data_IF_213352412556
#
_entry.id   IF_213352412556
#
_cell.length_a   1.000
_cell.length_b   1.000
_cell.length_c   1.000
_cell.angle_alpha   90.00
_cell.angle_beta   90.00
_cell.angle_gamma   90.00
#
_symmetry.space_group_name_H-M   'P 1'
#
loop_
_entity.id
_entity.type
_entity.pdbx_description
1 polymer ?
#
# COMPACT_ATOMS: atom_id res chain seq x y z
N UNK A 1 -21.69 -16.89 2.40
CA UNK A 1 -20.72 -16.10 2.07
C UNK A 1 -21.30 -15.54 0.71
N UNK A 2 -20.85 -13.51 0.74
CA UNK A 2 -21.29 -12.75 -0.57
C UNK A 2 -19.71 -12.92 -1.43
N UNK A 3 -20.29 -13.10 -2.66
CA UNK A 3 -18.98 -12.30 -3.67
C UNK A 3 -19.66 -10.49 -4.77
N UNK A 4 -18.68 -10.17 -4.07
CA UNK A 4 -18.83 -8.47 -4.93
C UNK A 4 -18.06 -8.26 -5.68
N UNK A 5 -19.08 -7.63 -6.60
CA UNK A 5 -18.48 -7.53 -8.38
C UNK A 5 -18.35 -5.93 -8.22
N UNK A 6 -17.71 -5.13 -8.42
CA UNK A 6 -17.80 -3.96 -8.90
C UNK A 6 -17.35 -4.07 -9.87
N UNK A 7 -18.00 -3.44 -11.62
CA UNK A 7 -18.45 -3.74 -12.78
C UNK A 7 -18.13 -2.16 -13.30
N UNK A 8 -17.61 -1.45 -14.39
CA UNK A 8 -17.68 -0.43 -14.88
C UNK A 8 -17.57 -0.83 -16.56
N UNK A 9 -18.43 -0.58 -17.25
CA UNK A 9 -18.31 -0.94 -18.93
C UNK A 9 -17.67 -2.81 -19.17
N UNK A 10 -18.48 -3.20 -18.44
CA UNK A 10 -18.52 -4.83 -18.51
C UNK A 10 -18.34 -5.42 -19.73
N UNK A 11 -17.72 -6.87 -19.88
CA UNK A 11 -18.28 -7.68 -21.31
C UNK A 11 -18.77 -8.59 -20.80
N UNK A 12 -19.00 -9.93 -21.66
CA UNK A 12 -19.62 -10.59 -21.27
C UNK A 12 -18.89 -12.11 -19.96
N UNK A 13 -17.41 -11.61 -19.73
CA UNK A 13 -16.99 -12.31 -18.44
C UNK A 13 -17.45 -12.15 -17.49
N UNK A 14 -18.38 -11.30 -17.07
CA UNK A 14 -19.12 -10.87 -15.78
C UNK A 14 -20.45 -12.10 -16.04
N UNK A 15 -20.80 -12.27 -16.52
CA UNK A 15 -21.86 -13.45 -16.98
C UNK A 15 -21.39 -14.41 -16.71
N UNK A 16 -20.01 -14.73 -17.19
CA UNK A 16 -19.45 -15.85 -17.23
C UNK A 16 -19.48 -16.50 -15.86
N UNK A 17 -18.44 -15.61 -15.09
CA UNK A 17 -18.07 -15.11 -13.82
C UNK A 17 -19.16 -15.93 -12.53
N UNK A 18 -20.08 -15.10 -13.29
CA UNK A 18 -21.48 -15.13 -12.24
C UNK A 18 -22.32 -17.00 -12.73
N UNK A 19 -22.17 -17.48 -13.79
CA UNK A 19 -22.61 -18.71 -13.87
C UNK A 19 -21.72 -19.27 -13.08
N UNK A 20 -20.21 -19.12 -13.33
CA UNK A 20 -19.31 -20.40 -12.94
C UNK A 20 -19.27 -20.51 -11.45
N UNK A 21 -19.80 -19.40 -10.69
CA UNK A 21 -20.00 -19.31 -9.49
C UNK A 21 -21.00 -19.96 -8.82
N UNK A 22 -21.76 -19.55 -9.49
CA UNK A 22 -23.16 -20.72 -9.27
C UNK A 22 -23.67 -22.28 -9.38
N UNK A 23 -22.63 -22.53 -10.38
CA UNK A 23 -22.51 -23.85 -10.72
C UNK A 23 -21.43 -24.92 -9.57
N UNK A 24 -20.49 -23.57 -8.74
CA UNK A 24 -19.84 -24.05 -8.15
C UNK A 24 -20.27 -23.74 -6.22
N UNK A 25 -21.51 -23.03 -6.13
CA UNK A 25 -22.52 -23.40 -5.19
C UNK A 25 -24.09 -21.52 -5.46
N UNK A 26 -24.61 -22.93 -5.67
CA UNK A 26 -26.25 -22.60 -5.88
C UNK A 26 -26.77 -21.64 -5.13
N UNK A 27 -26.39 -21.52 -4.10
CA UNK A 27 -26.53 -20.77 -3.27
C UNK A 27 -25.91 -19.58 -2.63
N UNK A 28 -24.97 -19.49 -3.25
CA UNK A 28 -23.36 -18.15 -3.13
C UNK A 28 -24.73 -16.75 -3.49
N UNK A 29 -24.78 -15.97 -2.24
CA UNK A 29 -25.14 -14.84 -3.10
C UNK A 29 -23.80 -13.95 -3.55
N UNK A 30 -24.55 -13.24 -4.70
CA UNK A 30 -23.77 -11.97 -5.50
C UNK A 30 -24.02 -11.13 -5.68
N UNK A 31 -23.17 -10.20 -5.31
CA UNK A 31 -23.95 -8.89 -5.59
C UNK A 31 -22.71 -7.86 -5.97
N UNK A 32 -23.72 -7.44 -7.66
CA UNK A 32 -23.46 -6.48 -8.79
C UNK A 32 -23.23 -5.47 -8.25
N UNK A 33 -22.39 -4.37 -8.44
CA UNK A 33 -22.02 -3.06 -8.71
C UNK A 33 -21.91 -2.50 -10.07
N UNK A 34 -22.89 -2.11 -10.76
CA UNK A 34 -22.51 -1.42 -11.75
C UNK A 34 -22.31 0.02 -11.69
N UNK A 35 -21.14 0.17 -11.60
CA UNK A 35 -20.17 1.69 -11.83
C UNK A 35 -20.59 2.74 -12.74
N UNK A 36 -22.00 2.92 -12.91
CA UNK A 36 -22.73 3.52 -14.39
C UNK A 36 -22.27 3.02 -15.68
N UNK A 37 -21.99 2.60 -16.01
CA UNK A 37 -21.76 2.41 -17.50
C UNK A 37 -22.55 2.62 -18.44
N UNK A 38 -23.63 2.65 -18.03
CA UNK A 38 -24.25 3.74 -19.39
C UNK A 38 -25.20 2.26 -19.50
N UNK A 39 -26.72 3.05 -20.82
CA UNK A 39 -27.61 2.10 -21.36
C UNK A 39 -27.06 1.36 -22.52
N UNK A 40 -26.23 1.11 -22.85
CA UNK A 40 -24.98 0.23 -24.22
C UNK A 40 -25.14 -1.35 -23.00
N UNK A 41 -24.97 -1.14 -21.56
CA UNK A 41 -24.24 -2.37 -20.79
C UNK A 41 -25.54 -3.07 -19.87
N UNK A 42 -26.82 -1.83 -19.93
CA UNK A 42 -27.96 -2.63 -19.72
C UNK A 42 -28.58 -3.52 -19.40
N UNK A 43 -28.42 -4.24 -20.65
CA UNK A 43 -28.55 -5.54 -20.69
C UNK A 43 -27.84 -6.89 -19.98
N UNK A 44 -26.43 -6.47 -19.67
CA UNK A 44 -25.98 -7.26 -19.22
C UNK A 44 -26.08 -7.30 -17.60
N UNK A 45 -26.53 -6.15 -16.89
CA UNK A 45 -26.72 -6.12 -15.90
C UNK A 45 -27.97 -6.54 -15.24
N UNK A 46 -28.97 -6.62 -16.32
CA UNK A 46 -30.68 -7.36 -16.47
C UNK A 46 -30.58 -8.66 -16.17
N UNK A 47 -29.76 -9.19 -17.55
CA UNK A 47 -28.96 -10.70 -17.33
C UNK A 47 -28.71 -11.38 -15.84
N UNK A 48 -27.70 -10.61 -15.17
CA UNK A 48 -27.13 -11.04 -13.68
C UNK A 48 -28.70 -10.91 -12.92
N UNK A 49 -29.10 -9.64 -12.75
CA UNK A 49 -30.40 -9.88 -11.75
C UNK A 49 -31.36 -10.89 -12.60
N UNK A 50 -31.48 -11.42 -13.48
CA UNK A 50 -32.44 -12.65 -13.94
C UNK A 50 -31.73 -13.69 -13.41
N UNK A 51 -30.40 -13.82 -13.02
CA UNK A 51 -29.63 -15.16 -12.98
C UNK A 51 -29.90 -14.53 -11.19
N UNK A 52 -30.82 -13.97 -10.40
CA UNK A 52 -30.75 -14.04 -9.24
C UNK A 52 -29.28 -13.00 -8.52
N UNK A 53 -28.64 -12.21 -9.12
CA UNK A 53 -27.95 -11.28 -8.41
C UNK A 53 -28.73 -10.11 -7.53
N UNK A 54 -28.04 -9.60 -6.58
CA UNK A 54 -28.27 -8.13 -6.31
C UNK A 54 -27.52 -7.58 -7.53
N UNK A 55 -28.19 -6.25 -7.76
CA UNK A 55 -28.07 -5.58 -8.84
C UNK A 55 -27.88 -3.86 -8.36
N UNK A 56 -26.37 -3.45 -7.96
CA UNK A 56 -26.83 -2.01 -7.29
C UNK A 56 -26.30 -0.79 -8.48
N UNK A 57 -26.95 0.28 -8.73
CA UNK A 57 -26.88 0.90 -10.26
C UNK A 57 -25.96 2.27 -9.84
N UNK A 58 -24.97 2.82 -10.30
CA UNK A 58 -24.84 4.13 -10.40
C UNK A 58 -24.93 5.13 -11.12
N UNK A 59 -25.92 6.27 -11.25
CA UNK A 59 -26.25 6.63 -12.30
C UNK A 59 -24.93 7.51 -13.08
N UNK A 60 -23.66 7.74 -12.53
CA UNK A 60 -22.73 7.95 -13.02
C UNK A 60 -21.44 6.69 -12.69
N UNK A 61 -20.22 7.37 -13.04
CA UNK A 61 -19.12 6.80 -12.45
C UNK A 61 -18.35 7.36 -11.81
N UNK A 62 -18.54 7.11 -10.27
CA UNK A 62 -17.79 7.19 -9.07
C UNK A 62 -16.68 6.69 -9.15
N UNK A 63 -16.15 5.65 -9.73
CA UNK A 63 -15.03 4.66 -8.85
C UNK A 63 -15.44 3.55 -8.42
N UNK A 64 -14.34 2.56 -8.88
CA UNK A 64 -13.87 1.14 -8.47
C UNK A 64 -14.24 1.27 -6.65
N UNK A 65 -13.74 2.27 -6.05
CA UNK A 65 -13.67 2.61 -4.53
C UNK A 65 -14.71 2.59 -3.82
N UNK A 66 -15.78 3.49 -4.62
CA UNK A 66 -17.03 3.80 -4.48
C UNK A 66 -17.74 2.89 -4.48
N UNK A 67 -17.65 1.89 -5.78
CA UNK A 67 -18.61 0.73 -6.04
C UNK A 67 -18.42 -0.36 -5.13
N UNK A 68 -17.17 -0.64 -4.58
CA UNK A 68 -17.20 -1.17 -3.44
C UNK A 68 -17.42 -0.75 -2.04
N UNK A 69 -17.52 0.65 -1.73
CA UNK A 69 -18.33 1.13 -0.44
C UNK A 69 -19.84 0.78 -0.81
N UNK A 70 -20.14 1.35 -1.60
CA UNK A 70 -22.07 0.92 -1.97
C UNK A 70 -22.06 -0.87 -1.88
N UNK A 71 -21.51 -1.65 -2.09
CA UNK A 71 -21.67 -3.01 -1.61
C UNK A 71 -21.75 -2.85 -0.35
N UNK A 72 -20.37 -2.33 0.42
CA UNK A 72 -20.57 -2.79 1.69
C UNK A 72 -21.78 -2.07 2.56
N UNK A 73 -21.91 -1.14 1.89
CA UNK A 73 -23.17 -0.11 2.64
C UNK A 73 -24.46 -1.23 2.30
N UNK A 74 -24.96 -1.47 1.34
CA UNK A 74 -25.84 -2.87 0.90
C UNK A 74 -25.77 -4.06 1.89
N UNK A 75 -24.32 -4.41 1.88
CA UNK A 75 -24.14 -5.95 2.87
C UNK A 75 -24.81 -5.53 4.28
N UNK A 76 -24.60 -4.58 4.78
CA UNK A 76 -24.68 -3.74 5.88
C UNK A 76 -26.00 -3.44 6.43
N UNK A 77 -26.78 -2.71 5.35
CA UNK A 77 -27.85 -2.53 6.04
C UNK A 77 -29.07 -3.85 5.46
N UNK A 78 -28.53 -4.70 4.98
CA UNK A 78 -29.58 -6.15 4.54
C UNK A 78 -29.02 -6.91 6.69
N UNK A 79 -28.20 -6.31 7.26
CA UNK A 79 -27.90 -7.08 8.52
C UNK A 79 -26.60 -8.55 8.07
N UNK A 80 -25.82 -8.73 6.76
CA UNK A 80 -24.97 -9.70 6.68
C UNK A 80 -24.14 -10.14 7.72
N UNK A 81 -24.17 -11.08 8.02
CA UNK A 81 -23.34 -12.01 8.98
C UNK A 81 -22.00 -12.72 8.61
N UNK A 82 -22.01 -13.02 7.26
CA UNK A 82 -21.17 -13.65 6.49
C UNK A 82 -20.71 -12.80 5.94
N UNK A 83 -19.23 -13.40 5.67
CA UNK A 83 -17.84 -12.50 4.45
C UNK A 83 -18.36 -11.79 3.71
N UNK A 84 -17.44 -10.97 3.09
CA UNK A 84 -17.61 -11.23 1.42
C UNK A 84 -16.14 -11.13 0.80
N UNK A 85 -16.04 -11.54 -0.51
CA UNK A 85 -14.89 -11.44 -1.38
C UNK A 85 -15.35 -10.74 -2.33
N UNK A 86 -14.69 -9.65 -2.73
CA UNK A 86 -14.66 -8.96 -3.84
C UNK A 86 -14.05 -9.33 -5.09
N UNK A 87 -14.17 -9.82 -5.94
CA UNK A 87 -13.77 -10.24 -7.16
C UNK A 87 -13.97 -9.43 -8.57
N UNK A 88 -12.99 -8.68 -9.34
CA UNK A 88 -13.24 -8.13 -10.41
C UNK A 88 -14.12 -8.74 -11.32
N UNK A 89 -14.99 -8.03 -12.43
CA UNK A 89 -15.84 -8.16 -13.32
C UNK A 89 -14.66 -9.09 -14.57
N UNK A 90 -13.54 -8.58 -15.19
CA UNK A 90 -13.01 -8.92 -16.16
C UNK A 90 -12.70 -10.52 -16.08
N UNK A 91 -13.08 -11.53 -15.55
CA UNK A 91 -12.28 -12.59 -15.74
C UNK A 91 -11.39 -13.01 -15.76
N UNK A 92 -10.76 -12.16 -14.82
CA UNK A 92 -8.98 -12.53 -14.20
C UNK A 92 -9.49 -13.51 -12.64
N UNK A 93 -9.94 -13.83 -12.13
CA UNK A 93 -9.96 -14.77 -11.10
C UNK A 93 -10.93 -15.51 -11.55
N UNK A 94 -10.25 -17.13 -11.46
CA UNK A 94 -10.57 -18.37 -11.11
C UNK A 94 -11.62 -18.64 -10.10
N UNK A 95 -13.03 -19.05 -10.55
CA UNK A 95 -13.84 -19.41 -9.30
C UNK A 95 -13.24 -20.44 -8.24
N UNK A 96 -12.35 -21.30 -8.71
CA UNK A 96 -11.57 -21.98 -7.87
C UNK A 96 -10.74 -21.29 -6.70
N UNK A 97 -10.22 -19.78 -7.15
CA UNK A 97 -9.66 -18.55 -6.78
C UNK A 97 -10.24 -18.34 -5.66
N UNK A 98 -11.60 -17.92 -5.90
CA UNK A 98 -12.83 -16.87 -4.97
C UNK A 98 -12.89 -17.81 -3.82
N UNK A 99 -13.05 -19.46 -4.26
CA UNK A 99 -13.55 -20.43 -3.04
C UNK A 99 -12.55 -20.40 -1.88
N UNK A 100 -10.81 -20.35 -2.82
CA UNK A 100 -10.56 -20.53 -1.59
C UNK A 100 -9.75 -19.22 -0.97
N UNK A 101 -10.78 -18.07 -1.19
CA UNK A 101 -10.24 -17.36 -0.66
C UNK A 101 -11.69 -16.84 0.89
N UNK A 102 -12.57 -17.79 0.17
CA UNK A 102 -14.33 -17.83 1.15
C UNK A 102 -13.53 -18.94 1.98
N UNK A 103 -12.99 -19.77 2.13
CA UNK A 103 -12.32 -20.56 2.84
C UNK A 103 -11.30 -19.97 4.05
N UNK A 104 -10.34 -19.91 3.19
CA UNK A 104 -9.27 -18.62 4.07
C UNK A 104 -10.16 -17.49 4.52
N UNK A 105 -10.54 -16.56 4.12
CA UNK A 105 -11.92 -15.78 5.53
C UNK A 105 -12.46 -16.50 6.71
N UNK A 106 -12.88 -17.18 6.80
CA UNK A 106 -13.57 -18.38 7.31
C UNK A 106 -12.64 -18.96 8.94
N UNK A 107 -11.51 -19.47 7.87
CA UNK A 107 -10.23 -19.57 9.06
C UNK A 107 -9.93 -18.29 9.94
N UNK A 108 -9.40 -17.10 9.11
CA UNK A 108 -9.17 -15.77 9.65
C UNK A 108 -10.13 -14.81 9.86
N UNK A 109 -11.00 -14.42 10.50
CA UNK A 109 -12.40 -13.60 10.42
C UNK A 109 -11.78 -12.29 10.98
N UNK A 110 -9.75 -12.58 11.09
CA UNK A 110 -9.82 -10.87 12.21
C UNK A 110 -8.73 -10.20 11.20
N UNK A 111 -8.57 -11.19 10.28
CA UNK A 111 -7.35 -10.51 9.11
C UNK A 111 -7.97 -10.33 7.68
N UNK A 112 -7.14 -9.51 6.98
CA UNK A 112 -7.40 -9.00 5.97
C UNK A 112 -6.80 -10.57 4.52
N UNK A 113 -7.60 -11.14 3.64
CA UNK A 113 -7.44 -11.70 3.23
C UNK A 113 -6.89 -11.51 1.61
N UNK A 114 -5.89 -11.78 1.21
CA UNK A 114 -5.19 -11.35 0.02
C UNK A 114 -5.01 -12.45 -1.05
N UNK A 115 -5.46 -12.45 -2.47
CA UNK A 115 -5.29 -13.13 -3.72
C UNK A 115 -4.25 -12.78 -4.24
N UNK A 116 -3.29 -13.24 -3.58
CA UNK A 116 -2.13 -13.09 -4.22
C UNK A 116 -1.15 -13.98 -5.77
N UNK A 117 -1.11 -12.86 -6.68
CA UNK A 117 -0.45 -13.85 -7.92
C UNK A 117 0.74 -14.58 -7.88
N UNK A 118 1.33 -15.64 -8.08
CA UNK A 118 2.61 -15.57 -8.21
C UNK A 118 3.07 -15.43 -9.62
N UNK A 119 4.23 -14.23 -9.80
CA UNK A 119 4.12 -13.86 -10.84
C UNK A 119 5.62 -14.83 -11.77
N UNK A 120 5.01 -16.18 -11.81
CA UNK A 120 5.54 -17.36 -12.51
C UNK A 120 5.26 -16.97 -13.97
N UNK A 121 5.69 -16.90 -14.75
CA UNK A 121 5.40 -16.72 -16.24
C UNK A 121 5.67 -15.91 -17.16
N UNK A 122 5.25 -15.48 -18.47
CA UNK A 122 5.76 -14.97 -19.28
C UNK A 122 4.77 -13.26 -19.31
N UNK A 123 4.68 -13.05 -17.75
CA UNK A 123 3.76 -11.62 -17.52
C UNK A 123 4.35 -9.96 -18.37
N UNK A 124 3.29 -9.44 -18.71
CA UNK A 124 3.83 -8.33 -19.35
C UNK A 124 4.96 -7.35 -18.54
N UNK A 125 6.21 -7.10 -19.24
CA UNK A 125 6.88 -6.31 -18.40
C UNK A 125 6.63 -4.83 -17.49
N UNK A 126 5.76 -4.64 -18.36
CA UNK A 126 4.96 -3.36 -17.58
C UNK A 126 4.58 -3.29 -16.27
N UNK A 127 3.35 -4.35 -16.38
CA UNK A 127 2.78 -4.86 -15.30
C UNK A 127 3.08 -5.31 -14.10
N UNK A 128 4.36 -6.31 -14.63
CA UNK A 128 5.94 -6.92 -13.64
C UNK A 128 6.30 -5.22 -12.65
N UNK A 129 6.64 -4.41 -13.65
CA UNK A 129 7.26 -3.28 -12.95
C UNK A 129 6.64 -2.59 -12.15
N UNK A 130 5.61 -1.98 -12.61
CA UNK A 130 4.57 -1.38 -11.79
C UNK A 130 4.46 -1.71 -10.29
N UNK A 131 4.02 -3.07 -10.19
CA UNK A 131 3.25 -3.66 -8.87
C UNK A 131 4.82 -4.50 -8.38
N UNK A 132 6.06 -4.38 -8.85
CA UNK A 132 7.25 -4.80 -8.20
C UNK A 132 7.37 -3.27 -7.09
N UNK A 133 7.48 -2.27 -8.10
CA UNK A 133 8.07 -1.22 -7.44
C UNK A 133 6.45 -0.61 -6.08
N UNK A 134 5.47 -0.50 -6.99
CA UNK A 134 4.44 -0.08 -5.76
C UNK A 134 4.61 -0.96 -4.41
N UNK A 135 5.03 -2.52 -4.65
CA UNK A 135 4.88 -3.44 -3.55
C UNK A 135 6.71 -2.85 -2.94
N UNK A 136 7.62 -2.69 -3.21
CA UNK A 136 9.06 -1.89 -3.01
C UNK A 136 8.77 -0.96 -1.93
N UNK A 137 8.04 0.03 -2.43
CA UNK A 137 7.66 1.67 -1.78
C UNK A 137 6.79 1.34 -0.90
N UNK A 138 5.44 0.47 -0.82
CA UNK A 138 5.04 0.12 0.58
C UNK A 138 5.66 -0.41 1.14
N UNK A 139 6.93 -1.49 0.92
CA UNK A 139 7.89 -2.54 2.11
C UNK A 139 8.49 -1.28 2.87
N UNK A 140 9.10 -0.19 1.90
CA UNK A 140 10.03 0.80 2.45
C UNK A 140 9.00 1.44 3.14
N UNK A 141 7.63 1.73 3.36
CA UNK A 141 6.68 2.93 3.91
C UNK A 141 5.94 2.02 5.04
N UNK A 142 5.17 0.84 4.74
CA UNK A 142 4.72 0.27 5.76
C UNK A 142 5.81 -0.57 6.92
N UNK A 143 7.13 -0.66 6.41
CA UNK A 143 7.64 -1.85 7.04
C UNK A 143 7.66 -3.42 6.93
N UNK A 144 6.56 -3.40 6.75
CA UNK A 144 5.34 -4.72 5.91
C UNK A 144 5.75 -4.96 4.46
N UNK A 145 6.44 -6.48 4.47
CA UNK A 145 6.21 -6.98 2.50
C UNK A 145 4.55 -7.66 2.86
N UNK A 146 4.07 -7.45 1.59
CA UNK A 146 3.19 -7.92 0.86
C UNK A 146 3.35 -8.64 -0.53
N UNK A 147 3.45 -9.68 -0.98
CA UNK A 147 2.86 -10.40 -2.14
C UNK A 147 3.06 -9.62 -3.47
N UNK A 148 1.34 -8.96 -3.10
CA UNK A 148 0.87 -8.10 -4.27
C UNK A 148 -0.19 -7.13 -3.80
N UNK A 149 0.39 -5.79 -4.05
CA UNK A 149 -0.40 -4.99 -3.88
C UNK A 149 -1.67 -4.18 -4.83
N UNK A 150 -1.54 -5.20 -5.81
CA UNK A 150 -2.59 -4.30 -6.85
C UNK A 150 -3.70 -5.78 -7.35
N UNK A 151 -3.65 -6.51 -5.90
CA UNK A 151 -5.20 -7.92 -6.13
C UNK A 151 -5.75 -7.20 -6.06
N UNK A 152 -6.68 -7.59 -7.25
CA UNK A 152 -8.52 -6.96 -6.94
C UNK A 152 -8.88 -8.40 -6.15
N UNK A 153 -8.79 -9.50 -6.10
CA UNK A 153 -9.48 -10.54 -5.46
C UNK A 153 -8.47 -10.21 -4.07
N UNK A 154 -9.97 -10.18 -2.88
CA UNK A 154 -10.00 -9.94 -1.45
C UNK A 154 -10.67 -10.31 -0.69
N UNK A 155 -10.81 -10.52 0.41
CA UNK A 155 -11.44 -11.35 0.76
C UNK A 155 -11.15 -10.63 2.91
N UNK A 156 -12.96 -10.27 2.99
CA UNK A 156 -13.01 -9.62 4.22
C UNK A 156 -14.23 -10.38 5.16
N UNK A 157 -14.36 -10.71 6.50
CA UNK A 157 -15.33 -10.96 7.35
C UNK A 157 -16.15 -9.77 7.45
N UNK A 158 -17.46 -10.16 8.06
CA UNK A 158 -18.63 -9.00 7.94
C UNK A 158 -18.68 -7.88 9.25
N UNK A 159 -17.46 -8.17 9.93
CA UNK A 159 -17.48 -7.28 10.85
C UNK A 159 -16.44 -6.37 10.62
N UNK A 160 -15.42 -6.35 9.53
CA UNK A 160 -14.90 -5.44 8.38
C UNK A 160 -15.66 -4.37 7.84
N UNK A 161 -17.05 -4.47 7.86
CA UNK A 161 -17.68 -3.74 6.68
C UNK A 161 -17.99 -2.27 6.82
N UNK A 162 -18.20 -1.98 8.00
CA UNK A 162 -18.02 -0.93 8.88
C UNK A 162 -16.50 0.09 8.45
N UNK A 163 -15.31 -0.68 8.92
CA UNK A 163 -14.19 -0.06 8.52
C UNK A 163 -13.92 -0.08 7.42
N UNK A 164 -14.27 -0.97 6.36
CA UNK A 164 -14.14 -0.56 4.96
C UNK A 164 -14.66 0.93 4.07
N UNK A 165 -15.88 1.23 4.85
CA UNK A 165 -16.58 2.16 4.38
C UNK A 165 -15.65 3.63 4.64
N UNK A 166 -15.51 3.60 5.56
CA UNK A 166 -14.58 4.77 6.45
C UNK A 166 -13.15 5.01 5.80
N UNK A 167 -12.46 3.99 4.86
CA UNK A 167 -11.31 4.19 4.65
C UNK A 167 -11.42 5.37 3.15
N UNK A 168 -10.61 6.10 3.14
CA UNK A 168 -10.56 7.43 2.04
C UNK A 168 -10.20 6.72 0.81
N UNK A 169 -11.04 7.50 -0.18
CA UNK A 169 -10.75 7.37 -1.72
C UNK A 169 -11.74 6.70 -2.20
N UNK A 170 -12.13 6.51 -3.57
CA UNK A 170 -13.55 6.68 -4.22
C UNK A 170 -12.83 5.68 -5.63
N UNK A 171 -11.76 5.82 -6.06
CA UNK A 171 -11.18 4.89 -7.18
C UNK A 171 -10.01 4.01 -6.81
N UNK A 172 -9.51 3.49 -7.56
CA UNK A 172 -8.46 2.79 -7.85
C UNK A 172 -7.25 2.93 -6.12
N UNK A 173 -7.03 3.91 -5.69
CA UNK A 173 -6.64 4.35 -4.88
C UNK A 173 -6.96 3.90 -3.72
N UNK A 174 -8.24 3.83 -3.65
CA UNK A 174 -9.16 2.82 -2.47
C UNK A 174 -8.13 1.58 -1.29
N UNK A 175 -7.98 1.25 -2.89
CA UNK A 175 -7.45 -0.88 -2.11
C UNK A 175 -5.86 -0.37 -2.01
N UNK A 176 -5.34 0.93 -2.14
CA UNK A 176 -3.92 1.02 -1.64
C UNK A 176 -4.16 1.57 -0.42
N UNK A 177 -5.19 2.70 -0.11
CA UNK A 177 -5.56 3.41 1.40
C UNK A 177 -6.03 1.93 1.76
N UNK A 178 -6.84 0.81 1.45
CA UNK A 178 -7.15 0.03 2.85
C UNK A 178 -5.81 -0.73 3.44
N UNK A 179 -4.72 -1.13 2.48
CA UNK A 179 -3.75 -1.87 2.85
C UNK A 179 -3.01 -0.82 3.80
N UNK A 180 -2.63 0.52 3.38
CA UNK A 180 -2.14 0.91 4.48
C UNK A 180 -2.95 1.23 5.89
N UNK A 181 -4.10 1.47 5.91
CA UNK A 181 -5.09 1.63 6.66
C UNK A 181 -4.85 0.44 7.63
N UNK A 182 -5.26 -0.90 7.16
CA UNK A 182 -4.79 -1.96 7.83
C UNK A 182 -3.64 -2.15 8.12
N UNK A 183 -2.40 -1.76 8.44
CA UNK A 183 -1.30 -1.52 8.43
C UNK A 183 -1.51 -0.99 9.77
N UNK A 184 -1.55 0.42 9.55
CA UNK A 184 -1.88 1.57 10.99
C UNK A 184 -2.71 1.27 11.90
N UNK A 185 -3.59 0.68 11.28
CA UNK A 185 -4.63 -0.17 12.59
C UNK A 185 -4.25 -1.19 13.34
N UNK A 186 -3.01 -1.97 12.76
CA UNK A 186 -2.52 -3.27 12.88
C UNK A 186 -3.26 -4.50 12.72
N UNK A 187 -4.42 -4.31 11.81
CA UNK A 187 -5.27 -5.78 11.24
C UNK A 187 -3.68 -6.73 10.60
N UNK A 188 -4.19 -7.76 10.40
CA UNK A 188 -2.95 -8.69 9.85
C UNK A 188 -3.48 -9.13 8.26
N UNK A 189 -3.02 -9.67 7.79
CA UNK A 189 -2.76 -9.58 6.39
C UNK A 189 -2.82 -11.26 6.16
N UNK A 190 -3.54 -12.14 5.71
CA UNK A 190 -3.46 -13.32 5.24
C UNK A 190 -3.03 -13.55 3.50
N UNK A 191 -1.95 -14.10 3.08
CA UNK A 191 -1.71 -14.10 1.58
C UNK A 191 -1.95 -15.75 1.19
N UNK A 192 -3.58 -15.87 0.21
CA UNK A 192 -3.55 -17.51 -0.73
C UNK A 192 -3.01 -17.16 -1.74
N UNK A 193 -2.18 -17.85 -2.19
CA UNK A 193 -1.81 -18.08 -3.63
C UNK A 193 -2.99 -18.40 -4.74
N UNK A 194 -2.98 -17.05 -5.97
CA UNK A 194 -4.22 -17.23 -6.65
C UNK A 194 -3.33 -17.30 -8.42
N UNK A 195 -3.68 -17.97 -8.93
CA UNK A 195 -3.17 -17.99 -10.13
C UNK A 195 -3.50 -17.17 -10.85
N UNK A 196 -2.88 -16.15 -12.18
CA UNK A 196 -3.14 -15.09 -13.10
C UNK A 196 -3.39 -15.94 -14.62
N UNK A 197 -4.72 -15.61 -14.52
CA UNK A 197 -5.11 -15.31 -16.14
C UNK A 197 -4.93 -14.25 -16.45
N UNK A 198 -3.95 -14.05 -17.65
CA UNK A 198 -3.58 -13.04 -18.71
C UNK A 198 -4.50 -12.80 -19.82
N UNK A 199 -5.39 -12.49 -19.94
CA UNK A 199 -6.30 -11.86 -21.25
C UNK A 199 -6.25 -11.20 -22.02
N UNK A 200 -5.53 -10.99 -23.17
CA UNK A 200 -5.39 -9.81 -24.52
C UNK A 200 -4.25 -8.93 -23.69
N UNK A 201 -3.38 -8.94 -23.10
CA UNK A 201 -1.91 -7.80 -22.91
C UNK A 201 -3.03 -6.79 -21.81
N UNK A 202 -3.69 -6.87 -20.89
CA UNK A 202 -4.22 -6.53 -20.34
C UNK A 202 -4.53 -4.82 -20.37
N UNK A 203 -5.06 -4.95 -22.17
CA UNK A 203 -5.68 -3.33 -22.67
C UNK A 203 -6.58 -2.56 -21.64
N UNK A 204 -8.04 -3.16 -20.67
CA UNK A 204 -8.30 -3.30 -20.13
C UNK A 204 -8.25 -2.70 -18.68
N UNK A 205 -7.41 -2.40 -18.13
CA UNK A 205 -7.19 -1.95 -16.61
C UNK A 205 -6.96 -0.52 -16.70
N UNK A 206 -7.90 0.67 -16.40
CA UNK A 206 -7.64 1.91 -16.21
C UNK A 206 -6.95 1.92 -15.52
N UNK A 207 -6.09 1.37 -14.65
CA UNK A 207 -4.98 1.65 -13.37
C UNK A 207 -3.94 2.29 -13.91
N UNK A 208 -3.61 3.89 -12.93
CA UNK A 208 -2.76 4.45 -13.00
C UNK A 208 -1.35 4.27 -12.06
N UNK A 209 -0.49 4.15 -12.62
CA UNK A 209 0.70 3.31 -10.94
C UNK A 209 0.89 4.70 -10.29
N UNK A 210 0.91 5.73 -11.01
CA UNK A 210 1.26 6.72 -10.35
C UNK A 210 0.58 7.44 -9.10
N UNK A 211 -0.81 8.04 -9.97
CA UNK A 211 -1.35 8.87 -9.70
C UNK A 211 -2.03 8.01 -8.55
N UNK A 212 -2.70 6.43 -8.77
CA UNK A 212 -3.21 5.87 -8.30
C UNK A 212 -2.76 5.69 -6.24
N UNK A 213 -0.83 5.69 -6.52
CA UNK A 213 -0.43 5.14 -5.52
C UNK A 213 -0.01 6.70 -4.71
N UNK A 214 -0.09 7.81 -4.54
CA UNK A 214 0.50 8.94 -4.76
C UNK A 214 0.44 8.83 -2.80
N UNK A 215 -0.31 8.03 -2.10
CA UNK A 215 0.15 7.83 -0.26
C UNK A 215 1.15 7.28 0.17
N UNK A 216 1.24 6.18 -1.38
CA UNK A 216 2.69 5.00 -0.47
C UNK A 216 3.96 5.85 -1.30
N UNK A 217 3.50 7.17 -2.28
CA UNK A 217 4.92 7.72 -2.43
C UNK A 217 5.24 9.15 -1.43
N UNK A 218 3.98 9.51 -1.09
CA UNK A 218 4.09 10.91 -0.34
C UNK A 218 5.60 10.36 0.92
N UNK A 219 5.55 9.99 1.11
CA UNK A 219 6.72 9.83 2.56
C UNK A 219 7.88 9.76 1.88
N UNK A 220 7.80 9.36 0.89
CA UNK A 220 9.41 9.38 0.10
C UNK A 220 9.93 10.57 -0.65
N UNK A 221 8.41 11.24 -1.07
CA UNK A 221 8.98 12.50 -1.83
C UNK A 221 9.01 13.41 -0.85
N UNK A 222 8.20 13.55 0.61
CA UNK A 222 8.37 14.37 1.63
C UNK A 222 10.36 14.17 2.38
N UNK A 223 10.74 13.05 2.38
CA UNK A 223 11.96 12.74 2.35
C UNK A 223 12.83 13.01 1.62
N UNK A 224 12.44 13.04 0.28
CA UNK A 224 13.27 13.68 -1.09
C UNK A 224 13.60 15.18 -0.40
N UNK A 225 12.22 15.54 -0.18
CA UNK A 225 12.37 17.23 -0.16
C UNK A 225 12.58 17.67 1.12
N UNK A 226 12.81 16.86 2.15
CA UNK A 226 13.54 17.42 3.41
C UNK A 226 15.16 16.91 3.26
N UNK A 227 15.69 15.60 2.65
CA UNK A 227 16.86 15.50 2.36
C UNK A 227 17.50 16.74 1.28
N UNK A 228 17.01 17.14 0.35
CA UNK A 228 17.68 18.04 -0.62
C UNK A 228 17.44 19.32 0.55
N UNK A 229 16.13 19.85 0.70
CA UNK A 229 16.50 21.19 1.35
C UNK A 229 17.70 21.47 2.67
N UNK A 230 18.03 20.00 3.06
CA UNK A 230 18.80 20.18 4.37
C UNK A 230 20.61 20.35 3.14
N UNK A 231 20.47 19.46 3.07
CA UNK A 231 22.10 19.49 1.34
C UNK A 231 21.55 20.72 1.40
N UNK A 232 21.03 21.75 0.73
CA UNK A 232 21.45 23.06 0.29
C UNK A 232 21.52 24.18 1.57
N UNK A 233 20.96 23.46 2.38
CA UNK A 233 21.35 24.04 4.04
C UNK A 233 22.90 23.64 4.50
N UNK A 234 23.29 22.67 4.24
CA UNK A 234 24.82 22.29 4.86
C UNK A 234 25.76 23.11 3.67
N UNK A 235 25.53 23.42 2.63
CA UNK A 235 26.34 24.24 1.44
C UNK A 235 26.12 25.67 1.67
N UNK A 236 24.82 26.36 2.37
CA UNK A 236 25.15 27.77 2.61
C UNK A 236 25.97 27.64 3.86
N UNK A 237 25.49 26.92 4.67
CA UNK A 237 26.37 27.13 6.25
C UNK A 237 27.69 26.46 5.93
N UNK A 238 28.15 25.81 5.06
CA UNK A 238 29.48 25.73 4.93
C UNK A 238 29.83 27.14 4.49
N UNK A 239 29.84 27.60 3.51
CA UNK A 239 30.30 28.76 2.65
C UNK A 239 30.37 30.27 4.23
N UNK A 240 28.79 30.61 4.52
CA UNK A 240 28.78 31.33 5.64
C UNK A 240 29.49 30.94 7.03
N UNK A 241 29.83 29.75 7.37
CA UNK A 241 31.02 29.35 8.51
C UNK A 241 32.46 29.60 7.84
N UNK A 242 32.55 29.48 6.39
CA UNK A 242 33.84 29.84 6.30
C UNK A 242 34.53 31.20 6.11
N UNK A 243 33.50 31.87 5.72
CA UNK A 243 33.81 33.35 5.95
C UNK A 243 33.66 34.09 6.96
N UNK A 244 33.03 33.30 7.93
CA UNK A 244 33.29 33.72 9.50
C UNK A 244 34.06 33.33 10.28
N UNK A 245 34.89 31.89 10.29
CA UNK A 245 36.08 31.14 11.39
C UNK A 245 37.24 31.20 10.13
N UNK A 246 37.25 31.12 9.13
CA UNK A 246 38.44 30.78 8.14
C UNK A 246 39.13 29.61 8.42
N UNK A 247 38.34 28.91 9.38
CA UNK A 247 38.85 27.34 9.44
C UNK A 247 37.64 26.30 8.65
N UNK A 248 38.49 25.68 7.51
CA UNK A 248 37.71 24.66 6.79
C UNK A 248 36.93 23.44 7.93
N UNK A 249 37.96 23.10 8.68
CA UNK A 249 37.20 21.93 9.60
C UNK A 249 36.21 22.32 10.20
N UNK A 250 36.26 23.42 11.23
CA UNK A 250 34.62 24.13 12.13
C UNK A 250 34.45 24.13 11.42
N UNK A 251 33.76 24.94 9.83
CA UNK A 251 33.13 25.37 9.00
C UNK A 251 32.28 23.89 8.65
N UNK A 252 33.14 23.01 7.92
CA UNK A 252 32.18 21.64 7.55
C UNK A 252 31.92 20.64 8.68
N UNK A 253 32.61 20.95 9.51
CA UNK A 253 31.44 20.43 10.40
C UNK A 253 30.63 21.14 11.50
N UNK A 254 30.43 22.02 11.70
CA UNK A 254 29.18 22.86 11.92
C UNK A 254 27.64 22.96 11.22
N UNK A 255 28.43 22.87 9.37
CA UNK A 255 27.71 22.48 8.62
C UNK A 255 26.78 21.59 8.68
N UNK A 256 27.58 20.13 8.70
CA UNK A 256 27.03 18.95 8.89
C UNK A 256 26.15 19.06 10.04
N UNK A 257 26.73 19.43 11.04
CA UNK A 257 25.79 19.22 12.35
C UNK A 257 24.54 20.21 12.03
N UNK A 258 24.61 21.74 11.87
CA UNK A 258 23.13 22.28 11.47
C UNK A 258 22.23 21.88 10.77
N UNK A 259 22.76 21.45 9.29
CA UNK A 259 21.96 20.46 8.31
C UNK A 259 21.12 19.29 8.93
N UNK A 260 21.97 18.68 9.75
CA UNK A 260 21.72 17.51 10.23
C UNK A 260 20.43 17.54 11.32
N UNK A 261 20.46 18.56 12.46
CA UNK A 261 19.54 18.90 13.01
C UNK A 261 18.12 19.40 12.17
N UNK A 262 18.27 20.52 10.96
CA UNK A 262 17.17 20.57 10.50
C UNK A 262 16.70 19.49 10.09
N UNK A 263 17.08 18.53 9.20
CA UNK A 263 16.87 17.18 8.22
C UNK A 263 15.81 16.29 9.41
N UNK A 264 16.32 15.93 10.86
CA UNK A 264 16.00 15.17 11.60
C UNK A 264 14.82 16.11 12.09
N UNK A 265 14.49 17.29 11.99
CA UNK A 265 13.18 18.08 12.39
C UNK A 265 12.26 18.06 11.75
N UNK A 266 12.78 18.10 10.83
CA UNK A 266 11.79 18.11 9.24
C UNK A 266 11.14 16.37 9.48
N UNK A 267 12.46 15.51 9.69
CA UNK A 267 11.74 14.36 9.17
C UNK A 267 10.65 13.33 10.68
N UNK A 268 11.32 14.24 11.79
CA UNK A 268 10.59 13.99 12.74
C UNK A 268 8.65 14.82 12.42
N UNK A 269 8.88 15.94 12.07
CA UNK A 269 7.22 16.44 12.42
C UNK A 269 7.11 16.41 10.93
N UNK A 270 7.29 15.95 9.28
CA UNK A 270 6.60 16.39 8.30
C UNK A 270 6.64 14.83 7.85
N UNK A 271 7.96 14.01 7.99
CA UNK A 271 8.10 13.16 6.60
C UNK A 271 7.63 11.65 7.32
N UNK A 272 8.00 11.70 8.74
CA UNK A 272 7.56 10.29 9.87
C UNK A 272 6.14 10.64 10.91
N UNK A 273 5.25 11.52 10.39
CA UNK A 273 4.29 12.18 11.18
C UNK A 273 3.51 10.47 11.79
N UNK A 274 3.57 9.98 12.68
CA UNK A 274 2.83 8.95 13.28
C UNK A 274 1.71 9.96 14.42
N UNK A 275 0.93 9.10 14.74
CA UNK A 275 -0.13 9.45 16.28
C UNK A 275 0.43 9.40 17.59
N UNK A 276 1.83 8.35 17.55
CA UNK A 276 2.27 8.33 18.51
C UNK A 276 4.10 8.89 18.12
N UNK A 277 4.60 10.02 18.23
CA UNK A 277 5.92 10.64 18.49
C UNK A 277 7.08 10.14 19.08
N UNK A 278 8.29 9.39 18.95
CA UNK A 278 9.11 8.92 19.98
C UNK A 278 10.03 9.60 20.14
N UNK A 279 10.09 10.14 21.77
CA UNK A 279 10.94 11.50 22.49
C UNK A 279 11.72 11.49 21.80
N UNK A 280 12.40 12.99 21.93
CA UNK A 280 13.48 13.53 21.32
C UNK A 280 14.97 12.86 21.94
N UNK A 281 15.05 12.44 23.20
CA UNK A 281 16.22 11.72 23.65
C UNK A 281 15.86 10.18 23.41
N UNK A 282 15.02 9.49 23.17
CA UNK A 282 15.05 8.11 22.41
C UNK A 282 15.49 8.05 20.80
N UNK A 283 15.02 9.09 20.06
CA UNK A 283 15.32 9.11 18.63
C UNK A 283 16.72 9.86 18.19
N UNK A 284 17.09 11.26 19.01
CA UNK A 284 18.23 11.60 18.14
C UNK A 284 19.57 11.04 18.42
N UNK A 285 19.82 10.44 19.13
CA UNK A 285 21.05 9.43 19.09
C UNK A 285 21.07 8.58 18.40
N UNK A 286 19.79 7.85 17.78
CA UNK A 286 19.89 6.96 17.21
C UNK A 286 20.03 7.48 15.26
N UNK A 287 19.73 9.35 15.34
CA UNK A 287 19.72 9.79 14.16
C UNK A 287 21.21 10.18 13.92
N UNK A 288 21.85 10.61 15.01
CA UNK A 288 23.42 11.47 14.65
C UNK A 288 24.03 10.01 14.59
N UNK A 289 24.25 8.80 15.24
CA UNK A 289 24.84 7.79 14.76
C UNK A 289 24.44 7.23 13.50
N UNK A 290 23.21 7.35 13.02
CA UNK A 290 23.41 6.87 11.58
C UNK A 290 24.19 7.87 10.53
N UNK A 291 23.99 9.31 11.01
CA UNK A 291 24.71 10.18 10.08
C UNK A 291 26.32 9.74 10.21
N UNK A 292 26.97 9.67 11.31
CA UNK A 292 28.21 8.79 11.13
C UNK A 292 28.02 7.88 10.50
N UNK A 293 27.61 6.76 10.22
CA UNK A 293 27.58 5.70 9.43
C UNK A 293 27.78 5.56 8.18
N UNK A 294 26.99 6.82 8.09
CA UNK A 294 26.66 6.55 6.62
C UNK A 294 27.71 7.62 5.97
N UNK A 295 28.17 8.72 7.08
CA UNK A 295 29.65 9.30 5.88
C UNK A 295 30.86 7.94 6.49
N UNK A 296 30.85 7.32 7.16
CA UNK A 296 31.77 5.96 7.18
C UNK A 296 31.77 4.96 5.18
N UNK A 297 30.44 5.17 5.27
CA UNK A 297 30.09 4.15 4.05
C UNK A 297 30.02 4.71 2.74
N UNK A 298 30.00 6.05 2.49
CA UNK A 298 30.31 6.76 1.45
C UNK A 298 31.30 6.66 0.57
N UNK A 299 32.56 6.60 1.63
CA UNK A 299 33.60 6.57 1.35
C UNK A 299 33.80 4.99 0.60
N UNK A 300 33.43 4.16 1.32
CA UNK A 300 33.71 2.39 1.36
C UNK A 300 32.52 2.15 -0.04
N UNK A 301 31.27 2.75 0.16
CA UNK A 301 31.05 2.78 -1.22
C UNK A 301 31.01 2.90 -2.36
N UNK A 302 31.78 3.84 -2.66
CA UNK A 302 32.76 4.49 -3.91
C UNK A 302 33.54 3.88 -4.08
N UNK A 303 34.23 3.15 -3.30
CA UNK A 303 35.46 2.81 -3.68
C UNK A 303 35.17 1.50 -4.42
N UNK A 304 33.91 0.62 -3.61
CA UNK A 304 33.15 -0.56 -3.98
C UNK A 304 32.94 -0.41 -6.02
N UNK A 305 32.31 1.00 -5.91
CA UNK A 305 31.81 1.20 -7.54
C UNK A 305 32.61 1.06 -8.11
N UNK A 306 33.62 1.86 -7.63
CA UNK A 306 34.73 2.66 -9.08
C UNK A 306 35.43 1.25 -9.30
N UNK A 307 36.38 1.78 -7.91
CA UNK A 307 37.65 0.33 -8.23
C UNK A 307 37.70 -0.79 -8.08
N UNK A 308 36.17 -1.66 -7.45
CA UNK A 308 35.96 -3.09 -7.75
C UNK A 308 35.18 -3.30 -8.68
N UNK A 309 34.17 -2.54 -8.78
CA UNK A 309 33.21 -2.91 -10.12
C UNK A 309 33.91 -2.04 -11.58
N UNK A 310 34.61 -1.34 -11.48
CA UNK A 310 35.17 -0.51 -12.57
C UNK A 310 34.63 0.72 -13.48
N UNK A 311 32.91 1.06 -12.46
CA UNK A 311 32.48 1.61 -12.78
C UNK A 311 33.18 3.53 -13.02
N UNK A 312 32.53 4.39 -14.05
CA UNK A 312 33.66 6.05 -14.28
C UNK A 312 32.50 6.40 -12.41
N UNK A 313 33.37 7.25 -12.40
CA UNK A 313 33.65 8.02 -10.73
C UNK A 313 32.03 8.25 -10.77
N UNK A 314 31.67 9.17 -12.09
CA UNK A 314 30.55 9.54 -11.47
C UNK A 314 29.14 8.84 -11.54
N UNK A 315 29.03 7.59 -11.85
CA UNK A 315 28.17 6.24 -11.90
C UNK A 315 28.49 5.85 -10.44
N UNK A 316 29.61 5.52 -9.76
CA UNK A 316 29.86 4.98 -8.69
C UNK A 316 29.42 6.38 -8.06
N UNK A 317 29.48 7.31 -7.86
CA UNK A 317 29.10 8.50 -7.13
C UNK A 317 27.38 8.39 -6.86
N UNK A 318 27.10 8.80 -8.13
CA UNK A 318 25.43 8.54 -8.01
C UNK A 318 24.50 6.98 -7.57
N UNK A 319 25.50 6.10 -7.59
CA UNK A 319 24.64 4.82 -7.09
C UNK A 319 24.88 4.75 -5.52
N UNK A 320 25.88 5.25 -4.83
CA UNK A 320 26.69 5.77 -3.36
C UNK A 320 25.80 6.43 -2.46
N UNK A 321 25.40 7.45 -3.53
CA UNK A 321 24.40 8.33 -2.80
C UNK A 321 23.03 7.81 -3.19
N UNK A 322 22.50 7.16 -3.69
CA UNK A 322 21.32 6.50 -4.13
C UNK A 322 20.77 5.24 -3.25
N UNK A 323 22.38 4.59 -3.11
CA UNK A 323 22.19 3.37 -1.84
C UNK A 323 22.39 4.14 -0.46
N UNK A 324 23.05 4.73 -0.35
CA UNK A 324 22.92 5.50 0.93
C UNK A 324 21.36 6.44 1.50
N UNK A 325 21.11 6.55 0.40
CA UNK A 325 19.82 7.90 1.05
C UNK A 325 18.61 6.39 1.06
N UNK A 326 18.52 5.42 0.28
CA UNK A 326 17.20 4.06 0.20
C UNK A 326 17.76 3.58 1.54
N UNK A 327 19.20 3.49 2.29
CA UNK A 327 19.41 2.87 3.16
C UNK A 327 19.00 3.69 4.59
N UNK A 328 19.17 5.31 4.28
CA UNK A 328 19.02 6.28 5.58
C UNK A 328 17.44 6.23 5.54
N UNK A 329 16.70 6.10 4.59
CA UNK A 329 15.39 6.28 4.89
C UNK A 329 14.48 4.91 5.41
N UNK A 330 15.12 4.22 5.16
CA UNK A 330 15.04 2.86 5.91
C UNK A 330 15.22 2.50 7.52
N UNK A 331 16.42 3.11 7.91
CA UNK A 331 16.97 2.91 8.98
C UNK A 331 16.18 4.00 9.73
N UNK A 332 15.68 5.17 9.35
CA UNK A 332 15.43 6.16 9.73
C UNK A 332 13.35 5.83 10.44
N UNK A 333 13.15 4.97 9.51
CA UNK A 333 11.98 4.73 9.67
C UNK A 333 12.04 3.47 10.94
N UNK A 334 12.65 2.60 10.58
CA UNK A 334 12.71 1.23 10.86
C UNK A 334 13.28 1.37 12.47
N UNK A 335 14.06 2.38 12.73
CA UNK A 335 14.80 2.38 14.19
C UNK A 335 15.25 3.00 14.58
N UNK A 336 14.90 4.31 14.37
CA UNK A 336 14.89 5.79 14.73
C UNK A 336 14.17 6.68 15.16
N UNK A 337 12.90 6.26 14.08
CA UNK A 337 11.59 7.15 14.21
C UNK A 337 10.25 5.68 14.52
N UNK A 338 10.95 4.86 15.22
CA UNK A 338 9.67 3.35 15.56
C UNK A 338 8.93 4.04 17.13
N UNK A 339 7.91 3.73 16.94
CA UNK A 339 6.95 3.93 18.01
C UNK A 339 7.15 3.12 19.13
N UNK A 340 7.48 3.54 19.86
CA UNK A 340 7.51 2.68 21.62
C UNK A 340 6.21 1.94 21.84
N UNK A 341 6.55 0.52 21.84
CA UNK A 341 4.90 -0.06 21.61
C UNK A 341 5.12 -0.02 23.23
N UNK A 342 4.11 0.69 23.99
CA UNK A 342 3.61 0.75 24.86
C UNK A 342 3.05 -0.87 25.54
N UNK A 343 3.23 -1.35 26.43
CA UNK A 343 3.30 -2.98 27.05
C UNK A 343 1.58 -2.65 27.03
N UNK A 344 0.80 -3.81 26.46
CA UNK A 344 -0.47 -4.01 26.04
C UNK A 344 -1.06 -4.25 27.52
N UNK A 345 -1.82 -3.04 28.08
CA UNK A 345 -2.50 -3.34 29.63
C UNK A 345 -3.63 -4.13 28.98
N UNK A 346 -3.52 -5.67 29.85
CA UNK A 346 -4.45 -6.37 29.79
C UNK A 346 -5.98 -6.06 30.46
N UNK A 347 -6.54 -5.29 29.56
CA UNK A 347 -8.27 -5.01 30.56
C UNK A 347 -9.43 -6.04 29.90
N UNK A 348 -8.57 -7.39 30.29
CA UNK A 348 -9.89 -8.43 30.47
C UNK A 348 -10.47 -8.45 32.00
N UNK A 349 -11.05 -7.07 32.11
CA UNK A 349 -12.08 -7.13 33.56
C UNK A 349 -13.28 -7.45 33.00
N UNK A 350 -13.96 -8.42 32.29
CA UNK A 350 -15.43 -8.81 31.70
C UNK A 350 -16.00 -8.56 33.63
N UNK A 351 -17.03 -7.89 33.66
CA UNK A 351 -17.88 -7.83 34.62
C UNK A 351 -18.63 -9.25 34.53
N UNK A 352 -18.50 -9.92 35.48
CA UNK A 352 -19.29 -10.45 36.92
C UNK A 352 -20.07 -9.57 37.36
N UNK A 353 -21.28 -8.91 37.23
CA UNK A 353 -22.33 -8.89 37.68
C UNK A 353 -23.52 -8.69 36.63
N UNK A 354 -24.30 -9.45 36.56
CA UNK A 354 -26.08 -9.19 36.76
C UNK A 354 -26.71 -10.21 36.39
N UNK A 355 -27.76 -10.84 37.21
CA UNK A 355 -28.63 -11.51 36.81
C UNK A 355 -28.55 -13.23 36.38
#
# INVERSE_FOLDING_TARGET
MTVLIPAYEPDHRLLELIANLQRVDSKMHIVVVDDGSGEGYRDLFNIAGAAGCTVLIHPTNQGKGLALKTGFRHLIEIGSTEGVVCADSDGQHLPSDIMRIIAAVDENPNELVLGCRYFTGKVPFRSRFGNSATRMVYTLTTGRRIQDTQTGLRGFSASMLNWLCQIPGERFEYEMNMLLAAQEEGIRMYEVPIDTIYLEQNKSSHFRPVADSVKVYAPIVKFCSSSLLSALLDFALLFLLQLATGSLLVSVAGARVGSSVVNYSMNRRFVFNKKQKPSVLSSAPKYFALVVLILMFNYGFMYLYNESFGLPLIVAKLLTEGTLFVFSFWTQRQFVFRAERLPRSHSSRVSKHAS
#
